data_IF_064613973442
#
_entry.id   IF_064613973442
#
_cell.length_a   1.000
_cell.length_b   1.000
_cell.length_c   1.000
_cell.angle_alpha   90.00
_cell.angle_beta   90.00
_cell.angle_gamma   90.00
#
_symmetry.space_group_name_H-M   'P 1'
#
loop_
_entity.id
_entity.type
_entity.pdbx_description
1 polymer ?
#
# COMPACT_ATOMS: atom_id res chain seq x y z
N UNK A 1 -3.16 15.24 -28.26
CA UNK A 1 -4.50 15.91 -28.91
C UNK A 1 -4.97 16.89 -28.08
N UNK A 2 -5.40 18.15 -28.55
CA UNK A 2 -6.01 18.95 -28.18
C UNK A 2 -7.29 18.13 -27.11
N UNK A 3 -7.18 18.84 -25.93
CA UNK A 3 -8.43 18.47 -24.59
C UNK A 3 -9.56 19.32 -25.35
N UNK A 4 -9.51 20.29 -25.66
CA UNK A 4 -10.61 20.88 -25.91
C UNK A 4 -11.50 20.47 -27.40
N UNK A 5 -10.37 19.89 -28.26
CA UNK A 5 -10.80 19.08 -29.68
C UNK A 5 -11.67 17.91 -29.17
N UNK A 6 -10.84 16.87 -28.13
CA UNK A 6 -11.38 15.69 -27.82
C UNK A 6 -12.82 15.62 -26.45
N UNK A 7 -13.00 17.08 -25.79
CA UNK A 7 -13.80 17.46 -25.29
C UNK A 7 -15.50 17.54 -26.26
N UNK A 8 -15.24 18.42 -27.05
CA UNK A 8 -16.11 18.31 -28.37
C UNK A 8 -16.66 17.28 -28.81
N UNK A 9 -15.41 16.21 -28.91
CA UNK A 9 -15.66 15.47 -30.01
C UNK A 9 -16.81 14.18 -28.72
N UNK A 10 -15.77 14.12 -27.64
CA UNK A 10 -16.81 13.22 -27.11
C UNK A 10 -18.69 13.83 -26.73
N UNK A 11 -18.28 15.17 -26.75
CA UNK A 11 -19.83 15.91 -26.42
C UNK A 11 -21.15 15.20 -27.40
N UNK A 12 -19.92 15.07 -28.72
CA UNK A 12 -20.72 14.67 -30.10
C UNK A 12 -21.51 13.36 -29.89
N UNK A 13 -20.21 12.53 -29.66
CA UNK A 13 -20.60 11.18 -29.38
C UNK A 13 -21.74 10.94 -28.05
N UNK A 14 -21.78 12.03 -26.80
CA UNK A 14 -22.82 11.90 -26.07
C UNK A 14 -23.99 12.14 -26.67
N UNK A 15 -24.23 13.21 -27.89
CA UNK A 15 -25.62 13.85 -27.89
C UNK A 15 -25.89 13.37 -29.53
N UNK A 16 -25.67 12.14 -30.04
CA UNK A 16 -26.00 11.50 -31.15
C UNK A 16 -26.24 9.93 -30.98
N UNK A 17 -26.91 9.33 -32.14
CA UNK A 17 -26.62 7.86 -32.21
C UNK A 17 -25.12 7.40 -32.71
N UNK A 18 -24.17 6.85 -31.90
CA UNK A 18 -22.78 6.25 -31.79
C UNK A 18 -22.96 5.20 -32.16
N UNK A 19 -21.94 4.67 -32.94
CA UNK A 19 -21.21 3.11 -33.01
C UNK A 19 -20.54 2.61 -31.96
N UNK A 20 -20.45 0.93 -31.64
CA UNK A 20 -19.82 0.91 -30.67
C UNK A 20 -18.30 1.20 -30.26
N UNK A 21 -17.33 1.41 -31.18
CA UNK A 21 -16.24 2.40 -31.51
C UNK A 21 -16.01 3.32 -30.92
N UNK A 22 -16.67 4.44 -31.40
CA UNK A 22 -16.84 5.71 -30.94
C UNK A 22 -17.21 5.81 -29.46
N UNK A 23 -17.79 4.91 -28.73
CA UNK A 23 -18.42 4.87 -27.33
C UNK A 23 -17.21 4.79 -26.56
N UNK A 24 -16.16 3.50 -27.13
CA UNK A 24 -15.07 2.95 -26.93
C UNK A 24 -13.89 3.96 -26.89
N UNK A 25 -13.88 4.67 -27.68
CA UNK A 25 -13.36 5.67 -28.09
C UNK A 25 -13.38 6.98 -27.27
N UNK A 26 -14.72 6.93 -27.06
CA UNK A 26 -14.88 8.54 -25.57
C UNK A 26 -14.45 8.45 -24.41
N UNK A 27 -14.84 6.76 -24.20
CA UNK A 27 -14.86 6.21 -22.45
C UNK A 27 -13.21 6.44 -22.70
N UNK A 28 -12.24 6.11 -23.21
CA UNK A 28 -11.00 5.68 -23.21
C UNK A 28 -10.34 7.62 -23.33
N UNK A 29 -10.70 7.86 -23.95
CA UNK A 29 -10.35 9.43 -24.40
C UNK A 29 -10.83 10.11 -22.68
N UNK A 30 -12.03 10.17 -22.39
CA UNK A 30 -12.55 10.66 -21.01
C UNK A 30 -11.84 10.13 -20.37
N UNK A 31 -11.15 8.96 -19.79
CA UNK A 31 -10.15 8.81 -18.86
C UNK A 31 -8.93 9.01 -18.74
N UNK A 32 -8.05 9.27 -19.60
CA UNK A 32 -6.92 9.63 -20.50
C UNK A 32 -7.06 11.42 -19.40
N UNK A 33 -8.24 12.24 -20.40
CA UNK A 33 -8.19 13.69 -19.60
C UNK A 33 -8.87 13.54 -18.45
N UNK A 34 -9.22 12.61 -17.54
CA UNK A 34 -9.39 12.52 -16.11
C UNK A 34 -8.25 12.51 -15.52
N UNK A 35 -7.50 11.67 -15.98
CA UNK A 35 -5.92 11.06 -15.22
C UNK A 35 -5.18 12.45 -15.30
N UNK A 36 -5.09 13.49 -16.68
CA UNK A 36 -4.41 14.34 -16.45
C UNK A 36 -5.09 15.60 -15.77
N UNK A 37 -6.27 16.05 -15.88
CA UNK A 37 -6.87 16.76 -14.78
C UNK A 37 -6.31 16.31 -13.52
N UNK A 38 -6.48 15.17 -12.74
CA UNK A 38 -6.08 14.66 -11.82
C UNK A 38 -4.58 14.77 -10.98
N UNK A 39 -3.48 14.90 -12.09
CA UNK A 39 -2.57 15.75 -12.02
C UNK A 39 -2.42 17.16 -11.77
N UNK A 40 -3.49 17.81 -12.39
CA UNK A 40 -3.41 19.40 -12.13
C UNK A 40 -3.72 19.78 -11.05
N UNK A 41 -4.69 18.90 -10.08
CA UNK A 41 -5.17 19.40 -9.15
C UNK A 41 -4.56 19.71 -8.13
N UNK A 42 -3.53 18.67 -7.52
CA UNK A 42 -2.56 19.42 -6.51
C UNK A 42 -1.43 20.11 -6.98
N UNK A 43 -1.26 20.29 -8.11
CA UNK A 43 0.07 21.42 -8.42
C UNK A 43 -0.85 22.53 -8.41
N UNK A 44 -2.22 23.07 -8.82
CA UNK A 44 -3.15 24.31 -8.85
C UNK A 44 -3.20 24.35 -7.22
N UNK A 45 -3.75 23.41 -6.34
CA UNK A 45 -3.83 23.46 -4.75
C UNK A 45 -2.15 24.01 -4.07
N UNK A 46 -1.44 23.43 -4.37
CA UNK A 46 0.03 23.63 -4.12
C UNK A 46 0.22 25.28 -4.63
N UNK A 47 0.25 25.48 -6.13
CA UNK A 47 0.35 26.63 -5.86
C UNK A 47 -0.72 28.09 -5.29
N UNK A 48 -1.85 27.39 -4.94
CA UNK A 48 -3.00 28.44 -4.27
C UNK A 48 -1.98 28.90 -2.64
N UNK A 49 -1.98 27.30 -2.22
CA UNK A 49 -1.04 27.80 -0.66
C UNK A 49 0.13 28.51 -0.72
N UNK A 50 0.88 28.53 -1.75
CA UNK A 50 2.34 28.97 -1.95
C UNK A 50 1.94 30.32 -1.43
N UNK A 51 1.20 30.93 -2.69
CA UNK A 51 0.30 32.16 -2.63
C UNK A 51 -0.22 33.01 -1.21
N UNK A 52 -0.36 31.99 -0.27
CA UNK A 52 -0.74 32.71 0.78
C UNK A 52 -2.67 31.92 1.03
N UNK A 53 -3.16 31.51 -0.22
CA UNK A 53 -4.36 30.68 0.26
C UNK A 53 -4.69 29.79 1.13
N UNK A 54 -5.43 30.55 2.15
CA UNK A 54 -6.07 29.10 3.63
C UNK A 54 -6.84 28.11 2.77
N UNK A 55 -6.72 26.80 3.79
CA UNK A 55 -7.54 26.00 3.16
C UNK A 55 -8.73 26.14 3.41
N UNK A 56 -9.22 27.28 3.96
CA UNK A 56 -10.58 27.43 4.41
C UNK A 56 -11.74 28.31 3.01
N UNK A 57 -10.40 29.06 2.71
CA UNK A 57 -10.90 29.90 1.20
C UNK A 57 -10.51 29.12 -0.03
N UNK A 58 -9.85 27.92 0.03
CA UNK A 58 -9.57 26.70 -1.20
C UNK A 58 -11.15 25.30 -0.60
N UNK A 59 -11.82 25.51 0.03
CA UNK A 59 -12.69 24.51 0.46
C UNK A 59 -14.18 24.75 -0.52
N UNK A 60 -14.35 26.30 -0.32
CA UNK A 60 -15.41 26.11 -1.95
C UNK A 60 -15.35 25.90 -3.11
N UNK A 61 -13.74 26.31 -3.31
CA UNK A 61 -13.27 25.89 -4.82
C UNK A 61 -13.18 24.18 -4.75
N UNK A 62 -12.85 23.50 -4.60
CA UNK A 62 -12.63 22.17 -4.51
C UNK A 62 -14.27 21.62 -3.87
N UNK A 63 -15.41 22.13 -3.85
CA UNK A 63 -16.51 22.08 -3.28
C UNK A 63 -16.39 20.78 -2.20
N UNK A 64 -15.76 21.17 -1.47
CA UNK A 64 -16.24 20.47 0.11
C UNK A 64 -16.54 21.76 1.24
N UNK A 65 -17.16 20.87 2.02
CA UNK A 65 -17.84 21.91 3.13
C UNK A 65 -16.90 22.52 4.24
N UNK A 66 -15.81 21.91 4.38
CA UNK A 66 -14.61 22.47 5.26
C UNK A 66 -13.30 22.58 4.68
N UNK A 67 -12.59 23.36 5.75
CA UNK A 67 -10.66 23.78 6.01
C UNK A 67 -10.37 21.92 6.09
N UNK A 68 -11.04 21.31 6.99
CA UNK A 68 -10.07 19.94 7.03
C UNK A 68 -10.50 18.91 6.25
N UNK A 69 -11.65 18.96 4.96
CA UNK A 69 -11.75 18.49 4.00
C UNK A 69 -11.16 18.57 2.92
N UNK A 70 -10.60 20.18 2.44
CA UNK A 70 -9.92 20.63 1.79
C UNK A 70 -8.47 20.23 2.04
N UNK A 71 -8.09 20.00 3.21
CA UNK A 71 -6.36 19.26 3.46
C UNK A 71 -6.10 18.11 3.34
N UNK A 72 -7.42 17.12 4.03
CA UNK A 72 -7.45 15.78 4.04
C UNK A 72 -7.36 15.70 2.33
N UNK A 73 -7.84 16.10 1.07
CA UNK A 73 -8.12 16.38 -0.69
C UNK A 73 -6.89 16.27 -0.58
N UNK A 74 -6.52 17.25 -0.41
CA UNK A 74 -5.12 17.59 -0.82
C UNK A 74 -3.93 16.55 -0.26
N UNK A 75 -3.65 15.83 1.16
CA UNK A 75 -3.16 14.61 1.40
C UNK A 75 -3.31 13.59 0.26
N UNK A 76 -4.31 12.92 0.10
CA UNK A 76 -4.42 11.76 -0.73
C UNK A 76 -4.30 11.97 -2.11
N UNK A 77 -4.13 13.43 -2.64
CA UNK A 77 -3.57 14.17 -3.82
C UNK A 77 -2.11 13.38 -4.12
N UNK A 78 -1.45 13.89 -3.15
CA UNK A 78 -0.07 13.56 -2.99
C UNK A 78 0.09 12.61 -3.10
N UNK A 79 1.49 12.46 -3.72
CA UNK A 79 2.05 11.25 -4.29
C UNK A 79 2.52 10.99 -2.80
N UNK A 80 1.97 9.63 -2.54
CA UNK A 80 2.76 9.06 -1.35
C UNK A 80 4.25 8.80 -1.97
N UNK A 81 5.53 8.72 -1.08
CA UNK A 81 6.95 8.77 -1.24
C UNK A 81 7.36 7.40 -2.42
N UNK A 82 6.32 6.85 -2.89
CA UNK A 82 6.43 5.68 -3.58
C UNK A 82 5.91 6.08 -5.05
N UNK A 83 5.67 7.13 -5.49
CA UNK A 83 5.39 8.10 -6.63
C UNK A 83 4.06 7.50 -7.60
N UNK A 84 3.14 7.03 -7.54
CA UNK A 84 1.76 6.75 -7.88
C UNK A 84 0.71 7.80 -8.08
N UNK A 85 0.56 7.74 -9.47
CA UNK A 85 -0.28 9.04 -9.98
C UNK A 85 -1.71 8.71 -10.35
N UNK A 86 -2.36 7.49 -10.43
CA UNK A 86 -3.56 7.41 -10.74
C UNK A 86 -4.76 6.11 -9.46
N UNK A 87 -5.97 6.43 -9.70
CA UNK A 87 -6.96 5.37 -9.24
C UNK A 87 -6.91 4.29 -9.28
N UNK A 88 -6.55 4.04 -10.56
CA UNK A 88 -6.14 2.38 -10.77
C UNK A 88 -4.80 2.06 -10.36
N UNK A 89 -3.70 2.36 -10.74
CA UNK A 89 -2.67 2.73 -9.69
C UNK A 89 -2.42 2.30 -8.22
N UNK A 90 -3.76 2.80 -7.73
CA UNK A 90 -3.89 2.57 -6.17
C UNK A 90 -4.80 0.82 -6.17
N UNK A 91 -5.37 0.90 -7.02
CA UNK A 91 -6.33 -0.37 -6.70
C UNK A 91 -5.48 -1.42 -6.89
N UNK A 92 -4.28 -1.35 -7.50
CA UNK A 92 -3.34 -2.27 -8.32
C UNK A 92 -2.05 -2.44 -7.12
N UNK A 93 -1.89 -1.59 -6.52
CA UNK A 93 -1.14 -1.33 -5.52
C UNK A 93 -1.73 -1.94 -4.43
N UNK A 94 -3.26 -1.94 -4.39
CA UNK A 94 -3.72 -2.86 -3.05
C UNK A 94 -4.10 -3.96 -3.05
N UNK A 95 -4.14 -4.14 -4.73
CA UNK A 95 -4.79 -5.65 -5.10
C UNK A 95 -3.15 -6.48 -4.85
N UNK A 96 -1.58 -5.92 -5.22
CA UNK A 96 -0.52 -6.56 -5.11
C UNK A 96 -0.34 -6.64 -3.40
N UNK A 97 -0.53 -5.88 -2.77
CA UNK A 97 -0.43 -5.74 -1.21
C UNK A 97 -1.24 -7.12 -0.93
N UNK A 98 -2.35 -7.81 -1.10
CA UNK A 98 -3.59 -8.30 -1.02
C UNK A 98 -2.96 -9.84 -1.54
N UNK A 99 -1.73 -9.72 -2.59
CA UNK A 99 -1.76 -10.82 -3.09
C UNK A 99 -0.44 -11.64 -2.18
N UNK A 100 0.56 -10.94 -2.06
CA UNK A 100 1.61 -10.85 -1.47
C UNK A 100 1.27 -11.29 0.25
N UNK A 101 0.43 -10.58 0.96
CA UNK A 101 -0.28 -10.96 2.38
C UNK A 101 -0.99 -12.31 2.28
N UNK A 102 -1.68 -12.49 1.26
CA UNK A 102 -2.35 -14.00 1.01
C UNK A 102 -1.10 -15.40 0.87
N UNK A 103 -0.05 -14.70 0.21
CA UNK A 103 1.02 -15.50 -0.14
C UNK A 103 2.21 -15.73 0.75
N UNK A 104 2.06 -14.76 2.02
CA UNK A 104 2.84 -15.40 2.79
C UNK A 104 2.15 -15.74 3.88
N UNK A 105 0.84 -15.43 3.80
CA UNK A 105 -0.09 -16.50 4.63
C UNK A 105 -0.16 -17.88 4.68
N UNK A 106 -0.37 -18.44 3.37
CA UNK A 106 -0.41 -19.80 2.57
C UNK A 106 1.02 -20.37 3.13
N UNK A 107 2.17 -19.37 2.69
CA UNK A 107 3.91 -19.99 3.05
C UNK A 107 3.67 -20.02 4.79
N UNK A 108 3.04 -19.18 5.59
CA UNK A 108 3.18 -19.89 7.34
C UNK A 108 2.26 -20.68 8.01
N UNK A 109 1.16 -20.69 6.70
CA UNK A 109 0.44 -22.10 7.67
C UNK A 109 1.36 -23.25 7.30
N UNK A 110 1.93 -23.40 6.11
CA UNK A 110 2.99 -24.57 6.17
C UNK A 110 3.97 -24.39 6.80
N UNK A 111 4.40 -23.71 7.07
CA UNK A 111 5.70 -23.84 8.06
C UNK A 111 5.41 -23.45 8.98
N UNK A 112 4.23 -23.85 9.71
CA UNK A 112 3.85 -23.11 10.91
C UNK A 112 4.25 -24.16 12.15
N UNK A 113 4.69 -25.40 12.16
CA UNK A 113 5.19 -25.88 12.93
C UNK A 113 6.94 -25.04 13.27
N UNK A 114 7.75 -25.18 12.07
CA UNK A 114 8.65 -24.12 12.15
C UNK A 114 8.63 -22.91 13.12
N UNK A 115 8.16 -22.24 12.34
CA UNK A 115 7.52 -20.72 13.21
C UNK A 115 7.48 -20.79 14.58
N UNK A 116 6.14 -21.72 15.51
CA UNK A 116 6.16 -21.98 16.36
C UNK A 116 7.38 -22.36 17.39
N UNK A 117 8.12 -23.55 16.52
CA UNK A 117 9.44 -23.81 17.53
C UNK A 117 10.42 -22.35 17.91
N UNK A 118 10.36 -21.87 16.57
CA UNK A 118 11.53 -20.58 16.68
C UNK A 118 10.89 -19.77 17.80
N UNK A 119 9.67 -19.00 17.56
CA UNK A 119 9.23 -17.89 18.62
C UNK A 119 8.66 -19.04 20.20
N UNK A 120 8.70 -20.58 20.51
CA UNK A 120 8.85 -21.30 21.81
C UNK A 120 10.34 -20.80 22.30
N UNK A 121 11.41 -20.78 21.36
CA UNK A 121 12.47 -20.74 21.65
C UNK A 121 13.33 -19.27 21.92
N UNK A 122 12.64 -18.39 21.26
CA UNK A 122 12.72 -16.96 21.57
C UNK A 122 11.98 -16.51 22.69
N UNK A 123 10.70 -16.87 23.40
CA UNK A 123 9.66 -16.35 24.15
C UNK A 123 10.30 -17.31 25.13
N UNK A 124 11.21 -18.06 25.06
CA UNK A 124 11.74 -18.72 26.49
C UNK A 124 13.22 -18.25 27.15
N UNK A 125 13.60 -17.31 26.46
CA UNK A 125 14.96 -17.04 26.47
C UNK A 125 14.67 -15.56 28.23
N UNK A 126 15.88 -16.31 28.58
CA UNK A 126 15.92 -15.69 29.83
C UNK A 126 17.29 -14.51 30.04
N UNK A 127 16.93 -13.57 31.07
CA UNK A 127 17.72 -12.75 31.11
C UNK A 127 18.22 -11.37 29.81
N UNK A 128 16.66 -11.27 29.65
CA UNK A 128 16.60 -10.10 28.75
C UNK A 128 16.34 -8.45 29.32
N UNK A 129 16.92 -7.84 28.54
CA UNK A 129 16.68 -6.53 28.82
C UNK A 129 15.09 -6.12 28.92
N UNK A 130 15.06 -4.82 29.14
CA UNK A 130 13.11 -4.56 28.99
C UNK A 130 12.44 -4.52 27.37
N UNK A 131 13.25 -3.99 26.78
CA UNK A 131 12.85 -4.11 25.62
C UNK A 131 12.60 -5.24 25.02
N UNK A 132 13.54 -6.37 24.78
CA UNK A 132 13.70 -7.54 24.74
C UNK A 132 12.37 -8.18 25.41
N UNK A 133 12.61 -7.94 26.81
CA UNK A 133 11.60 -8.70 27.02
C UNK A 133 10.21 -8.45 26.99
N UNK A 134 9.36 -7.48 26.30
CA UNK A 134 8.29 -7.29 25.63
C UNK A 134 7.94 -7.80 24.75
N UNK A 135 9.42 -7.83 23.81
CA UNK A 135 9.32 -8.38 22.56
C UNK A 135 9.20 -9.95 22.83
N UNK A 136 9.84 -10.64 23.75
CA UNK A 136 9.50 -12.04 24.16
C UNK A 136 7.98 -11.80 24.43
N UNK A 137 7.33 -11.71 25.37
CA UNK A 137 5.68 -11.25 25.69
C UNK A 137 5.28 -11.00 24.37
N UNK A 138 5.45 -9.98 23.53
CA UNK A 138 4.41 -10.21 22.72
C UNK A 138 4.43 -11.88 21.41
N UNK A 139 5.61 -12.27 21.55
CA UNK A 139 5.79 -13.58 20.91
C UNK A 139 4.82 -14.81 21.72
N UNK A 140 4.49 -14.69 22.99
CA UNK A 140 4.23 -15.54 23.50
C UNK A 140 2.65 -15.30 23.84
N UNK A 141 2.21 -14.04 23.34
CA UNK A 141 0.75 -13.82 22.73
C UNK A 141 0.19 -14.32 21.76
N UNK A 142 1.20 -14.26 20.76
CA UNK A 142 0.84 -14.72 19.42
C UNK A 142 1.14 -16.07 18.99
N UNK A 143 1.93 -16.99 19.74
CA UNK A 143 1.64 -18.24 20.41
C UNK A 143 0.19 -19.05 20.24
N UNK A 144 -0.40 -18.19 20.43
CA UNK A 144 -1.89 -18.45 21.00
C UNK A 144 -2.60 -18.26 19.82
N UNK A 145 -2.66 -17.83 19.08
CA UNK A 145 -3.03 -17.82 17.77
C UNK A 145 -3.22 -18.39 16.86
N UNK A 146 -4.13 -19.13 16.33
CA UNK A 146 -4.61 -19.96 14.63
C UNK A 146 -3.35 -20.06 14.02
N UNK A 147 -3.93 -18.35 13.67
CA UNK A 147 -2.80 -17.69 12.43
C UNK A 147 -1.14 -17.60 12.47
N UNK A 148 -0.44 -18.72 11.87
CA UNK A 148 1.29 -18.84 12.22
C UNK A 148 1.92 -17.69 11.15
N UNK A 149 1.08 -16.84 10.95
CA UNK A 149 1.43 -15.78 10.48
C UNK A 149 1.84 -14.58 10.92
N UNK A 150 0.84 -14.01 12.22
CA UNK A 150 0.63 -13.44 13.12
C UNK A 150 1.86 -13.69 13.99
N UNK A 151 3.19 -14.35 13.77
CA UNK A 151 4.11 -14.77 14.69
C UNK A 151 5.45 -13.97 13.85
N UNK A 152 5.21 -13.76 13.14
CA UNK A 152 5.89 -13.08 11.81
C UNK A 152 6.66 -11.32 12.50
N UNK A 153 5.83 -11.09 13.00
CA UNK A 153 6.03 -9.55 13.04
C UNK A 153 6.87 -9.38 14.45
N UNK A 154 6.20 -10.05 15.68
CA UNK A 154 6.94 -9.98 16.82
C UNK A 154 8.30 -11.06 16.75
N UNK A 155 8.67 -11.73 15.37
CA UNK A 155 9.72 -12.38 15.33
C UNK A 155 10.96 -11.34 14.68
N UNK A 156 10.33 -10.64 14.13
CA UNK A 156 11.02 -9.67 13.76
C UNK A 156 11.49 -8.35 14.45
N UNK A 157 10.44 -7.86 15.52
CA UNK A 157 10.86 -6.98 16.57
C UNK A 157 11.95 -7.43 17.35
N UNK A 158 12.22 -9.14 17.75
CA UNK A 158 12.63 -9.71 18.72
C UNK A 158 14.17 -9.55 17.94
N UNK A 159 14.25 -9.51 16.87
CA UNK A 159 15.52 -10.10 16.07
C UNK A 159 16.89 -9.19 16.35
N UNK A 160 16.52 -7.85 16.55
CA UNK A 160 17.64 -6.98 16.93
C UNK A 160 18.56 -6.98 18.72
N UNK A 161 17.80 -7.58 19.42
CA UNK A 161 17.73 -8.23 21.15
C UNK A 161 18.43 -9.07 20.75
N UNK A 162 18.21 -10.26 19.83
CA UNK A 162 19.19 -11.49 19.83
C UNK A 162 20.81 -11.55 19.30
N UNK A 163 21.11 -10.36 18.51
CA UNK A 163 22.22 -10.40 18.02
C UNK A 163 23.83 -10.28 18.43
N UNK A 164 23.33 -10.01 20.15
CA UNK A 164 24.53 -9.70 21.16
C UNK A 164 24.73 -10.86 21.55
N UNK A 165 23.90 -11.57 21.73
CA UNK A 165 24.03 -13.39 23.09
C UNK A 165 23.77 -14.48 21.96
N UNK A 166 22.59 -14.48 21.17
CA UNK A 166 22.13 -15.13 20.29
C UNK A 166 21.78 -15.00 18.53
N UNK A 167 23.13 -15.21 18.14
CA UNK A 167 23.47 -14.64 16.69
C UNK A 167 23.20 -15.67 15.96
N UNK A 168 22.44 -17.12 16.14
CA UNK A 168 22.38 -18.35 15.66
C UNK A 168 20.83 -18.19 15.71
N UNK A 169 20.16 -17.54 16.64
CA UNK A 169 18.48 -17.28 16.63
C UNK A 169 17.97 -16.05 16.15
N UNK A 170 19.21 -15.29 15.55
CA UNK A 170 18.81 -13.78 15.18
C UNK A 170 19.20 -14.15 14.11
N UNK A 171 19.92 -14.93 12.99
CA UNK A 171 20.19 -15.49 12.00
C UNK A 171 19.07 -16.19 11.01
N UNK A 172 18.58 -16.97 11.92
CA UNK A 172 17.21 -17.47 11.39
C UNK A 172 16.19 -16.82 11.40
N UNK A 173 15.64 -15.89 12.37
CA UNK A 173 15.06 -15.04 12.40
C UNK A 173 15.07 -14.32 10.92
N UNK A 174 16.15 -13.59 11.16
CA UNK A 174 16.32 -12.99 9.56
C UNK A 174 15.99 -14.01 8.37
N UNK A 175 16.60 -15.02 8.19
CA UNK A 175 16.11 -15.91 7.22
C UNK A 175 14.89 -16.24 7.07
N UNK A 176 13.68 -16.15 8.11
CA UNK A 176 12.12 -16.29 7.63
C UNK A 176 11.60 -14.89 7.59
N UNK A 177 12.05 -13.61 7.77
CA UNK A 177 11.68 -12.69 7.59
C UNK A 177 11.67 -12.09 6.19
N UNK A 178 13.06 -12.38 5.87
CA UNK A 178 13.61 -12.22 4.02
C UNK A 178 12.62 -13.41 3.42
N UNK A 179 12.43 -14.69 3.99
CA UNK A 179 11.39 -15.42 3.07
C UNK A 179 10.20 -14.86 2.89
N UNK A 180 9.63 -14.21 4.12
CA UNK A 180 8.39 -13.48 3.62
C UNK A 180 8.39 -12.82 2.87
N UNK A 181 9.33 -11.79 3.00
CA UNK A 181 9.48 -10.53 1.97
C UNK A 181 9.76 -10.70 0.62
N UNK A 182 10.41 -11.74 0.43
CA UNK A 182 10.73 -12.60 -1.09
C UNK A 182 9.20 -12.93 -1.62
N UNK A 183 8.78 -13.66 -0.89
CA UNK A 183 7.31 -14.59 -1.44
C UNK A 183 6.12 -12.46 -1.62
N UNK A 184 6.38 -11.59 -0.67
CA UNK A 184 5.39 -10.58 -1.01
C UNK A 184 5.60 -10.05 -2.46
N UNK A 185 7.16 -9.68 -2.76
CA UNK A 185 7.62 -9.36 -3.56
C UNK A 185 6.96 -10.16 -5.00
N UNK A 186 7.89 -11.64 -4.88
CA UNK A 186 7.44 -12.41 -6.31
C UNK A 186 5.50 -12.93 -6.25
N UNK A 187 5.13 -12.33 -5.95
CA UNK A 187 3.57 -12.53 -5.63
C UNK A 187 2.83 -11.18 -6.51
N UNK A 188 3.67 -9.68 -6.04
CA UNK A 188 3.31 -8.95 -6.54
C UNK A 188 3.63 -9.08 -8.27
N UNK A 189 5.31 -9.44 -8.45
CA UNK A 189 5.86 -9.58 -9.55
C UNK A 189 4.58 -10.15 -10.43
N UNK A 190 4.66 -11.97 -9.97
CA UNK A 190 3.52 -13.03 -11.41
C UNK A 190 2.25 -12.28 -11.44
N UNK A 191 2.20 -11.21 -10.60
CA UNK A 191 0.34 -11.03 -11.10
C UNK A 191 0.53 -9.50 -12.34
N UNK A 192 2.17 -8.87 -12.34
CA UNK A 192 2.02 -8.07 -13.22
C UNK A 192 2.58 -8.58 -14.38
N UNK A 193 3.13 -9.61 -14.52
CA UNK A 193 3.89 -10.41 -15.72
C UNK A 193 2.22 -11.11 -16.54
N UNK A 194 1.11 -11.41 -15.70
CA UNK A 194 0.05 -12.15 -15.97
C UNK A 194 -0.67 -10.72 -16.47
N UNK A 195 -0.70 -9.92 -16.26
CA UNK A 195 -1.69 -8.57 -16.79
C UNK A 195 -1.34 -7.79 -18.08
N UNK A 196 -0.26 -8.35 -18.72
CA UNK A 196 0.60 -7.78 -20.01
C UNK A 196 0.22 -8.96 -20.78
#
# INVERSE_FOLDING_TARGET
>A
MDPLEALTEIQSVRAGEADAEQLLWALTTLRLLRDELATWEPELITAARTSGTSWAALAPALGVASRQAAERRYLRLQPSVTGETTGEARVDAQRDKRAGDRAVAAWARENSATLRKLAGQVSALGGLGTAAQRSADRLGAALGDDDAAALLAPLNDAQPHLTERHGALADQVTAITERADRLRRDAASLRHDRGK
#
